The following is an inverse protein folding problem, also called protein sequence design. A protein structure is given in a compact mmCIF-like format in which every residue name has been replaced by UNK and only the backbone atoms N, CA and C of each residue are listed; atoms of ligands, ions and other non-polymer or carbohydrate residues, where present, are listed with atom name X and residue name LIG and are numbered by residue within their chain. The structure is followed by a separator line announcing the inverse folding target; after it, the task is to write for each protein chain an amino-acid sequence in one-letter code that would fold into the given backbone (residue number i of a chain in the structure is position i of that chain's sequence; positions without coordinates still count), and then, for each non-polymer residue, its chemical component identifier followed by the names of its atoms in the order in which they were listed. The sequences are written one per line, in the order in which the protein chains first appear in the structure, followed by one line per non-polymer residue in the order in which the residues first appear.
data_IF_783175824134
#
_entry.id   IF_783175824134
#
_cell.length_a   1.000
_cell.length_b   1.000
_cell.length_c   1.000
_cell.angle_alpha   90.00
_cell.angle_beta   90.00
_cell.angle_gamma   90.00
#
_symmetry.space_group_name_H-M   'P 1'
#
loop_
_entity.id
_entity.type
_entity.pdbx_description
1 polymer ?
#
# COMPACT_ATOMS: atom_id res chain seq x y z
N UNK A 1 16.80 4.60 6.63
CA UNK A 1 15.42 4.78 7.01
C UNK A 1 15.05 3.87 7.70
N UNK A 2 13.58 4.45 8.60
CA UNK A 2 12.62 3.39 9.45
C UNK A 2 11.42 3.08 8.67
N UNK A 3 11.26 1.96 8.44
CA UNK A 3 9.72 1.55 8.37
C UNK A 3 8.87 1.45 9.75
N UNK A 4 7.48 1.51 9.38
CA UNK A 4 6.84 1.22 10.59
C UNK A 4 5.54 0.00 9.98
N UNK A 5 4.54 -0.06 11.25
CA UNK A 5 3.69 -1.35 10.92
C UNK A 5 2.79 -1.38 11.69
N UNK A 6 1.38 -1.59 11.71
CA UNK A 6 0.60 -1.78 12.66
C UNK A 6 0.30 -3.47 12.86
N UNK A 7 0.98 -3.67 14.26
CA UNK A 7 0.96 -5.03 14.69
C UNK A 7 -0.42 -5.67 14.33
N UNK A 8 -1.65 -4.55 14.50
CA UNK A 8 -2.89 -6.04 13.91
C UNK A 8 -2.86 -6.09 12.31
N UNK A 9 -2.58 -5.20 11.48
CA UNK A 9 -2.13 -5.81 10.15
C UNK A 9 -1.31 -7.20 10.36
N UNK A 10 0.26 -6.83 10.77
CA UNK A 10 1.14 -7.52 10.77
C UNK A 10 0.37 -9.07 11.47
N UNK A 11 -0.11 -9.47 12.17
CA UNK A 11 -0.86 -10.70 12.92
C UNK A 11 -2.45 -10.63 12.01
N UNK A 12 -2.72 -10.34 11.24
CA UNK A 12 -3.57 -10.72 10.05
C UNK A 12 -3.01 -11.36 9.05
N UNK A 13 -1.91 -10.12 8.52
CA UNK A 13 -1.83 -10.47 6.84
C UNK A 13 -0.27 -11.05 6.88
N UNK A 14 0.51 -10.83 8.21
CA UNK A 14 1.93 -10.82 7.71
C UNK A 14 2.67 -9.66 7.72
N UNK A 15 3.97 -9.81 8.06
CA UNK A 15 4.76 -8.61 8.25
C UNK A 15 5.36 -7.58 7.50
N UNK A 16 5.34 -8.51 6.29
CA UNK A 16 6.04 -7.65 4.55
C UNK A 16 4.41 -7.29 4.30
N UNK A 17 3.29 -8.15 4.51
CA UNK A 17 2.63 -6.91 3.86
C UNK A 17 2.54 -5.88 5.16
N UNK A 18 2.46 -5.98 6.36
CA UNK A 18 1.84 -4.85 6.95
C UNK A 18 3.23 -3.54 6.17
N UNK A 19 4.21 -3.92 6.57
CA UNK A 19 5.40 -3.18 5.96
C UNK A 19 5.16 -2.38 4.69
N UNK A 20 4.90 -2.96 3.89
CA UNK A 20 3.83 -2.37 2.65
C UNK A 20 2.99 -1.86 2.41
N UNK A 21 2.21 -2.44 3.36
CA UNK A 21 0.78 -1.63 3.47
C UNK A 21 0.68 -0.59 4.22
N UNK A 22 1.77 -0.37 4.81
CA UNK A 22 1.79 0.79 5.91
C UNK A 22 2.56 2.39 5.19
N UNK A 23 3.72 1.63 4.28
CA UNK A 23 3.92 2.68 2.94
C UNK A 23 2.90 3.34 2.34
N UNK A 24 2.15 2.16 1.73
CA UNK A 24 1.30 2.19 0.71
C UNK A 24 0.12 3.47 0.77
N UNK A 25 -0.60 3.32 2.22
CA UNK A 25 -1.34 3.53 2.91
C UNK A 25 -1.49 5.32 3.30
N UNK A 26 -0.14 5.96 3.53
CA UNK A 26 1.05 6.57 3.86
C UNK A 26 0.93 8.27 2.49
N UNK A 27 1.05 6.92 1.60
CA UNK A 27 1.51 7.91 0.18
C UNK A 27 -0.07 7.91 -0.70
N UNK A 28 -0.58 7.20 -0.34
CA UNK A 28 -2.24 7.49 -0.84
C UNK A 28 -2.76 8.52 0.00
N UNK A 29 -2.57 8.43 1.06
CA UNK A 29 -3.46 9.91 2.30
C UNK A 29 -2.80 11.33 1.76
N UNK A 30 -0.88 11.54 1.19
CA UNK A 30 -0.44 12.42 0.95
C UNK A 30 -0.88 12.60 -0.28
N UNK A 31 -1.14 11.85 -1.40
CA UNK A 31 -0.98 11.88 -2.91
C UNK A 31 -3.10 12.89 -2.85
N UNK A 32 -3.66 12.32 -1.53
CA UNK A 32 -4.98 12.91 -1.31
C UNK A 32 -5.64 13.96 -0.90
N UNK A 33 -4.24 14.60 -0.06
CA UNK A 33 -3.87 16.25 0.21
C UNK A 33 -3.97 16.89 -1.03
N UNK A 34 -3.23 16.36 -1.76
CA UNK A 34 -3.03 17.24 -3.12
C UNK A 34 -3.42 17.03 -4.49
N UNK A 35 -4.74 15.92 -4.54
CA UNK A 35 -5.17 15.38 -5.79
C UNK A 35 -4.29 14.54 -6.62
N UNK A 36 -3.06 14.58 -6.21
CA UNK A 36 -2.52 13.59 -7.38
C UNK A 36 -2.61 12.45 -7.49
N UNK A 37 -2.62 11.52 -8.71
CA UNK A 37 -2.87 10.69 -8.83
C UNK A 37 -4.24 10.14 -8.78
N UNK A 38 -5.04 11.06 -9.39
CA UNK A 38 -6.33 10.41 -9.10
C UNK A 38 -7.08 10.20 -9.79
N UNK A 39 -7.32 8.74 -9.67
CA UNK A 39 -8.20 7.80 -11.53
C UNK A 39 -9.57 7.06 -10.49
N UNK A 40 -10.49 6.97 -11.05
CA UNK A 40 -11.27 6.28 -11.38
C UNK A 40 -12.08 6.25 -9.73
N UNK A 41 -12.36 8.04 -9.19
CA UNK A 41 -12.60 8.29 -7.98
C UNK A 41 -11.77 8.02 -7.13
N UNK A 42 -10.43 7.68 -6.60
CA UNK A 42 -9.14 7.42 -6.08
C UNK A 42 -8.30 8.27 -6.21
N UNK A 43 -7.27 8.21 -5.09
CA UNK A 43 -5.87 8.46 -5.50
C UNK A 43 -4.89 7.39 -5.00
N UNK A 44 -4.04 7.45 -6.06
CA UNK A 44 -3.25 5.90 -6.40
C UNK A 44 -2.13 6.05 -5.92
N UNK A 45 -1.11 5.02 -5.18
CA UNK A 45 0.37 4.84 -5.36
C UNK A 45 0.69 3.95 -6.34
N UNK A 46 1.92 4.97 -6.72
CA UNK A 46 2.25 4.49 -7.95
C UNK A 46 3.88 4.13 -8.15
N UNK A 47 4.55 2.71 -7.88
CA UNK A 47 5.75 2.58 -8.10
C UNK A 47 6.13 1.36 -8.34
N UNK A 48 6.82 0.81 -8.94
CA UNK A 48 7.30 -0.59 -9.57
C UNK A 48 8.18 -1.43 -8.67
N UNK A 49 7.95 -3.07 -8.49
CA UNK A 49 8.12 -3.53 -7.42
C UNK A 49 9.75 -3.38 -7.37
N UNK A 50 10.37 -3.82 -8.86
CA UNK A 50 11.78 -3.37 -8.82
C UNK A 50 12.32 -2.45 -8.02
N UNK A 51 11.69 -1.13 -8.04
CA UNK A 51 11.99 0.33 -7.64
C UNK A 51 12.00 0.41 -5.81
N UNK A 52 10.43 -0.40 -5.75
CA UNK A 52 10.50 -0.75 -4.06
C UNK A 52 11.65 -1.64 -3.66
N UNK A 53 11.84 -2.54 -4.23
CA UNK A 53 13.12 -2.87 -3.60
C UNK A 53 14.45 -2.52 -4.32
N UNK A 54 14.85 -1.93 -4.69
CA UNK A 54 15.88 -1.25 -4.95
C UNK A 54 16.60 0.14 -4.33
N UNK A 55 15.44 0.73 -3.77
CA UNK A 55 15.57 2.09 -2.70
C UNK A 55 14.69 2.37 -1.88
N UNK A 56 13.33 1.98 -1.57
CA UNK A 56 12.66 2.30 -0.38
C UNK A 56 12.59 1.10 0.68
N UNK A 57 12.57 -0.36 0.18
CA UNK A 57 12.48 -1.66 1.15
C UNK A 57 13.79 -2.49 0.21
N UNK A 58 15.06 -1.95 0.65
CA UNK A 58 15.85 -2.93 0.02
C UNK A 58 16.39 -4.35 1.04
N UNK A 59 15.89 -4.18 2.04
CA UNK A 59 16.15 -5.33 2.74
C UNK A 59 14.71 -6.33 2.19
N UNK A 60 13.91 -6.57 1.55
CA UNK A 60 13.16 -6.99 0.75
C UNK A 60 13.33 -7.82 -0.76
N UNK A 61 13.09 -8.88 -1.10
CA UNK A 61 13.21 -9.00 -2.72
C UNK A 61 12.46 -9.11 -3.63
N UNK A 62 12.44 -8.83 -4.79
CA UNK A 62 11.34 -8.67 -5.42
C UNK A 62 9.82 -9.57 -5.13
N UNK A 63 10.19 -10.47 -5.13
CA UNK A 63 9.68 -11.60 -4.90
C UNK A 63 8.66 -11.53 -3.65
N UNK A 64 9.22 -11.06 -2.54
CA UNK A 64 8.35 -10.93 -1.54
C UNK A 64 7.30 -9.86 -1.83
N UNK A 65 8.58 -8.83 -2.28
CA UNK A 65 7.17 -7.89 -2.54
C UNK A 65 6.06 -8.02 -3.25
N UNK A 66 6.11 -8.77 -4.19
CA UNK A 66 5.49 -9.00 -5.31
C UNK A 66 4.24 -10.03 -4.66
N UNK A 67 4.90 -11.08 -3.78
CA UNK A 67 3.69 -11.72 -3.08
C UNK A 67 2.34 -11.47 -1.67
N UNK A 68 3.43 -10.30 -1.31
CA UNK A 68 3.08 -9.54 -0.23
C UNK A 68 1.91 -8.51 -0.73
N UNK A 69 1.66 -7.88 -2.00
CA UNK A 69 1.17 -6.86 -2.84
C UNK A 69 -0.18 -7.82 -3.21
N UNK A 70 0.00 -8.72 -3.69
CA UNK A 70 -0.94 -10.08 -4.33
C UNK A 70 -1.63 -10.37 -3.14
N UNK A 71 -1.28 -10.79 -2.29
CA UNK A 71 -2.00 -11.27 -0.77
C UNK A 71 -2.85 -10.39 -0.36
N UNK A 72 -2.33 -8.78 -0.11
CA UNK A 72 -3.35 -7.51 0.58
C UNK A 72 -4.23 -7.44 -0.94
N UNK A 73 -4.02 -7.59 -1.91
CA UNK A 73 -5.17 -7.54 -3.06
C UNK A 73 -5.96 -9.01 -2.70
N UNK A 74 -5.76 -9.42 -2.65
CA UNK A 74 -6.77 -10.78 -2.46
C UNK A 74 -7.53 -10.89 -1.35
N UNK A 75 -6.61 -10.17 -0.50
CA UNK A 75 -7.51 -9.75 1.04
C UNK A 75 -8.61 -8.59 1.48
N UNK A 76 -8.84 -7.97 0.05
CA UNK A 76 -9.77 -6.70 -0.01
C UNK A 76 -8.81 -5.70 0.69
N UNK A 77 -7.52 -6.02 1.03
CA UNK A 77 -7.20 -4.66 1.58
C UNK A 77 -6.56 -3.60 0.15
N UNK A 78 -6.41 -3.99 -0.49
CA UNK A 78 -5.81 -3.02 -1.52
C UNK A 78 -6.74 -3.26 -3.04
N UNK A 79 -6.93 -2.10 -3.39
CA UNK A 79 -7.19 -2.44 -5.53
C UNK A 79 -5.94 -1.94 -5.68
N UNK A 80 -5.88 -2.64 -6.66
CA UNK A 80 -5.27 -2.81 -7.82
C UNK A 80 -5.50 -2.39 -9.07
N UNK A 81 -4.54 -1.24 -9.88
CA UNK A 81 -5.30 -0.55 -11.53
C UNK A 81 -4.05 -0.68 -12.06
N UNK A 82 -4.12 -0.10 -13.41
CA UNK A 82 -3.10 0.12 -14.01
C UNK A 82 -3.78 1.53 -14.88
N UNK A 83 -2.77 2.44 -14.44
CA UNK A 83 -3.38 3.94 -15.63
C UNK A 83 -1.73 4.28 -16.29
N UNK A 84 -0.83 3.64 -17.13
CA UNK A 84 0.05 3.81 -16.98
C UNK A 84 -0.16 5.02 -18.47
N UNK A 85 0.55 5.72 -18.72
CA UNK A 85 0.60 6.60 -20.38
C UNK A 85 0.89 5.95 -21.55
N UNK A 86 1.82 4.78 -20.74
CA UNK A 86 2.72 3.75 -21.97
C UNK A 86 1.97 2.61 -22.35
N UNK A 87 1.18 2.06 -23.31
CA UNK A 87 0.75 0.77 -23.63
C UNK A 87 1.65 -0.47 -23.20
N UNK A 88 3.08 0.13 -22.95
CA UNK A 88 3.64 -0.96 -22.65
C UNK A 88 4.56 -1.43 -21.08
N UNK A 89 3.98 -0.44 -20.18
CA UNK A 89 4.42 -0.30 -18.94
C UNK A 89 2.73 -0.85 -18.39
N UNK A 90 3.75 -2.08 -17.65
CA UNK A 90 2.23 -2.53 -16.55
C UNK A 90 2.26 -3.06 -15.12
N UNK A 91 3.23 -1.52 -14.64
CA UNK A 91 3.14 -1.23 -13.55
C UNK A 91 1.88 -0.79 -13.06
N UNK A 92 1.80 -1.91 -11.57
CA UNK A 92 0.58 -1.80 -11.10
C UNK A 92 0.77 -0.34 -10.54
N UNK A 93 -0.47 0.27 -9.86
CA UNK A 93 -1.20 1.09 -9.10
C UNK A 93 -1.81 0.42 -7.98
N UNK A 94 -1.66 0.92 -6.86
CA UNK A 94 -2.58 0.48 -5.60
C UNK A 94 -3.19 1.49 -4.71
N UNK A 95 -4.30 1.41 -4.25
CA UNK A 95 -4.66 1.93 -3.63
C UNK A 95 -6.10 1.56 -2.09
N UNK A 96 -6.08 2.01 -1.29
CA UNK A 96 -6.89 1.57 -0.14
C UNK A 96 -8.28 0.97 -0.08
N UNK A 97 -8.74 -0.03 -0.17
CA UNK A 97 -10.09 -0.21 -0.09
C UNK A 97 -10.79 0.68 0.71
N UNK A 98 -12.66 0.14 1.10
CA UNK A 98 -12.92 0.72 1.87
C UNK A 98 -12.71 -0.16 3.64
N UNK A 99 -13.08 -1.48 3.38
CA UNK A 99 -12.21 -2.20 3.97
C UNK A 99 -11.09 -1.85 5.19
N UNK A 100 -9.97 -1.52 3.77
CA UNK A 100 -8.76 -1.33 4.75
C UNK A 100 -9.09 0.26 5.42
N UNK A 101 -9.44 1.20 4.86
CA UNK A 101 -9.32 2.51 5.53
C UNK A 101 -10.38 2.27 6.82
N UNK A 102 -11.09 1.80 6.63
CA UNK A 102 -12.12 1.25 8.15
C UNK A 102 -11.38 0.78 9.21
N UNK A 103 -10.27 -0.46 8.65
CA UNK A 103 -9.79 -0.80 9.53
C UNK A 103 -8.41 0.19 10.65
N UNK A 104 -7.76 0.81 9.22
CA UNK A 104 -7.12 2.15 9.97
C UNK A 104 -7.89 3.15 10.69
N UNK A 105 -9.01 3.36 10.25
CA UNK A 105 -9.90 4.06 11.63
C UNK A 105 -9.87 3.78 13.27
N UNK A 106 -10.02 2.40 13.24
CA UNK A 106 -10.24 1.78 14.19
C UNK A 106 -9.44 1.63 14.62
N UNK A 107 -7.84 1.02 13.91
CA UNK A 107 -6.91 1.30 14.54
C UNK A 107 -6.30 2.96 15.09
N UNK A 108 -6.45 3.76 14.20
CA UNK A 108 -6.18 5.08 14.69
C UNK A 108 -6.94 5.63 16.00
N UNK A 109 -8.12 5.06 16.44
CA UNK A 109 -8.95 5.11 17.34
C UNK A 109 -8.85 4.48 18.55
N UNK A 110 -8.47 3.30 18.43
CA UNK A 110 -7.30 2.74 19.72
C UNK A 110 -5.99 3.42 20.15
N UNK A 111 -5.12 4.04 19.12
CA UNK A 111 -4.15 5.26 19.63
C UNK A 111 -4.66 6.23 20.22
N UNK A 112 -5.29 6.72 19.84
CA UNK A 112 -6.21 7.73 20.75
C UNK A 112 -6.93 7.54 22.03
N UNK A 113 -7.04 6.47 22.48
CA UNK A 113 -7.53 6.05 23.78
C UNK A 113 -6.67 5.96 24.56
N UNK A 114 -5.27 6.06 24.01
CA UNK A 114 -4.03 5.13 25.37
C UNK A 114 -3.56 7.17 25.75
#
# INVERSE_FOLDING_TARGET
MIHRFHTRIAKEYGIVEAVLFFNIAYWVRENEKSSRNFHDGYCWFYNSVREIAETTHDYLTENQIRRALKHLVESDMLYRGIYNKKLYDRTYWYTLTPKARLMLDEIEMELDKK
#
